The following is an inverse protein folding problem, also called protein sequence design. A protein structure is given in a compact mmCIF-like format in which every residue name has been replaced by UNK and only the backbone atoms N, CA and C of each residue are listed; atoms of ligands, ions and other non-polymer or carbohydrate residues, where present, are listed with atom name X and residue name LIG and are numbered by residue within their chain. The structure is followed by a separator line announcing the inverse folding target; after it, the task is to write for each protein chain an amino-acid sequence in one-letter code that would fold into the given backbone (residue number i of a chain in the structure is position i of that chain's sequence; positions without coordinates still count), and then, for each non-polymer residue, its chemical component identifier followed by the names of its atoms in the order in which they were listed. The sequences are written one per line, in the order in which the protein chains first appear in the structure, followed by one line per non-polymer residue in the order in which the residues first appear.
data_IF_456054667939
#
_entry.id   IF_456054667939
#
_cell.length_a   1.000
_cell.length_b   1.000
_cell.length_c   1.000
_cell.angle_alpha   90.00
_cell.angle_beta   90.00
_cell.angle_gamma   90.00
#
_symmetry.space_group_name_H-M   'P 1'
#
loop_
_entity.id
_entity.type
_entity.pdbx_description
1 polymer ?
#
# COMPACT_ATOMS: atom_id res chain seq x y z
N UNK A 1 -18.64 -11.05 0.67
CA UNK A 1 -17.21 -11.20 -0.57
C UNK A 1 -17.72 -11.77 -1.54
N UNK A 2 -17.13 -11.16 -2.77
CA UNK A 2 -17.64 -11.14 -3.78
C UNK A 2 -17.42 -12.83 -4.33
N UNK A 3 -18.13 -13.00 -5.17
CA UNK A 3 -18.07 -14.39 -5.72
C UNK A 3 -17.11 -14.66 -6.43
N UNK A 4 -15.98 -13.86 -7.20
CA UNK A 4 -14.98 -13.68 -7.85
C UNK A 4 -14.01 -13.76 -7.19
N UNK A 5 -13.94 -13.36 -5.87
CA UNK A 5 -12.79 -13.07 -4.53
C UNK A 5 -11.95 -14.77 -4.52
N UNK A 6 -11.02 -14.48 -5.05
CA UNK A 6 -9.99 -15.64 -4.48
C UNK A 6 -9.38 -15.31 -2.62
N UNK A 7 -9.95 -16.36 -1.95
CA UNK A 7 -9.40 -16.13 -0.77
C UNK A 7 -7.51 -16.60 -0.42
N UNK A 8 -7.23 -16.34 0.62
CA UNK A 8 -5.92 -16.72 1.09
C UNK A 8 -6.05 -18.06 1.24
N UNK A 9 -5.01 -18.97 0.94
CA UNK A 9 -4.39 -20.10 1.39
C UNK A 9 -4.81 -20.42 2.75
N UNK A 10 -5.29 -21.54 2.60
CA UNK A 10 -5.61 -21.98 4.11
C UNK A 10 -4.26 -23.05 4.67
N UNK A 11 -3.62 -23.47 4.31
CA UNK A 11 -2.36 -24.30 4.23
C UNK A 11 -1.43 -23.75 3.23
N UNK A 12 -0.69 -22.94 3.86
CA UNK A 12 0.82 -22.27 3.00
C UNK A 12 1.57 -23.72 2.91
N UNK A 13 2.47 -23.75 2.07
CA UNK A 13 3.51 -24.66 2.03
C UNK A 13 4.55 -23.83 2.91
N UNK A 14 5.37 -24.34 4.07
CA UNK A 14 6.70 -23.12 4.03
C UNK A 14 7.79 -23.17 2.60
N UNK A 15 8.27 -22.08 2.47
CA UNK A 15 9.35 -22.01 1.31
C UNK A 15 10.62 -22.46 1.60
N UNK A 16 11.32 -23.35 1.12
CA UNK A 16 12.73 -23.78 1.29
C UNK A 16 13.39 -22.70 1.76
N UNK A 17 13.50 -21.57 1.07
CA UNK A 17 14.42 -20.28 1.42
C UNK A 17 14.00 -19.78 2.86
N UNK A 18 15.14 -19.39 2.95
CA UNK A 18 14.78 -18.62 4.71
C UNK A 18 15.30 -17.53 4.58
N UNK A 19 14.15 -16.61 5.38
CA UNK A 19 14.04 -14.98 5.00
C UNK A 19 15.17 -14.26 6.16
N UNK A 20 16.29 -13.50 5.40
CA UNK A 20 17.15 -12.76 6.39
C UNK A 20 16.54 -12.66 7.78
N UNK A 21 17.73 -12.35 8.33
CA UNK A 21 16.72 -11.91 9.97
C UNK A 21 16.87 -10.07 9.99
N UNK A 22 15.91 -9.71 10.54
CA UNK A 22 15.48 -8.35 10.06
C UNK A 22 14.58 -8.10 9.07
N UNK A 23 14.41 -9.17 8.16
CA UNK A 23 13.32 -8.86 7.01
C UNK A 23 11.80 -8.15 7.77
N UNK A 24 11.67 -7.67 6.75
CA UNK A 24 10.05 -7.20 6.58
C UNK A 24 9.34 -7.57 5.33
N UNK A 25 7.33 -7.68 5.66
CA UNK A 25 6.81 -8.25 4.70
C UNK A 25 6.38 -6.43 4.63
N UNK A 26 7.25 -6.01 3.20
CA UNK A 26 6.71 -4.20 3.40
C UNK A 26 5.28 -3.95 2.60
N UNK A 27 4.60 -4.85 2.16
CA UNK A 27 3.19 -4.91 1.82
C UNK A 27 2.17 -5.90 2.13
N UNK A 28 1.59 -5.92 3.44
CA UNK A 28 0.49 -6.09 3.75
C UNK A 28 -0.78 -5.96 4.03
N UNK A 29 -2.24 -6.46 3.84
CA UNK A 29 -3.08 -6.06 4.45
C UNK A 29 -4.13 -6.82 5.40
N UNK A 30 -5.00 -6.22 6.33
CA UNK A 30 -6.06 -6.80 6.95
C UNK A 30 -7.39 -6.58 6.91
N UNK A 31 -7.87 -7.35 6.60
CA UNK A 31 -9.43 -7.20 5.75
C UNK A 31 -10.12 -7.89 7.40
N UNK A 32 -11.07 -6.24 7.56
CA UNK A 32 -11.83 -6.95 8.87
C UNK A 32 -11.63 -6.93 10.26
N UNK A 33 -12.14 -8.35 10.99
CA UNK A 33 -13.53 -9.09 10.12
C UNK A 33 -14.53 -8.01 10.23
N UNK A 34 -15.60 -8.13 9.20
CA UNK A 34 -16.29 -7.14 8.92
C UNK A 34 -16.89 -6.98 9.99
N UNK A 35 -17.86 -8.21 10.87
CA UNK A 35 -18.86 -7.91 12.20
C UNK A 35 -18.08 -6.36 13.17
N UNK A 36 -16.83 -6.51 13.21
CA UNK A 36 -16.02 -5.23 13.92
C UNK A 36 -15.52 -4.00 13.35
N UNK A 37 -15.11 -4.56 12.02
CA UNK A 37 -14.51 -3.27 11.29
C UNK A 37 -14.92 -3.38 9.62
N UNK A 38 -16.56 -2.96 10.08
CA UNK A 38 -17.19 -3.00 8.52
C UNK A 38 -16.42 -2.22 7.30
N UNK A 39 -16.68 -2.83 5.74
CA UNK A 39 -15.93 -2.37 5.10
C UNK A 39 -16.93 -1.03 4.43
N UNK A 40 -16.22 -0.28 3.54
CA UNK A 40 -16.95 0.93 3.06
C UNK A 40 -18.03 0.86 2.55
N UNK A 41 -19.03 1.82 1.98
CA UNK A 41 -20.44 1.45 1.30
C UNK A 41 -19.70 1.62 -0.06
N UNK A 42 -18.67 3.03 -0.38
CA UNK A 42 -18.44 2.64 -1.94
C UNK A 42 -17.16 1.83 -2.33
N UNK A 43 -17.17 0.68 -1.41
CA UNK A 43 -15.66 0.00 -1.81
C UNK A 43 -16.19 -0.72 -3.18
N UNK A 44 -14.96 -0.84 -3.70
CA UNK A 44 -15.35 -1.66 -5.63
C UNK A 44 -14.95 -2.90 -4.97
N UNK A 45 -14.98 -3.60 -4.35
CA UNK A 45 -14.68 -4.99 -3.76
C UNK A 45 -14.84 -5.43 -2.54
N UNK A 46 -15.72 -6.89 -2.44
CA UNK A 46 -15.48 -7.35 -0.96
C UNK A 46 -14.54 -8.38 -0.89
N UNK A 47 -13.83 -8.31 0.16
CA UNK A 47 -13.04 -9.70 0.52
C UNK A 47 -13.26 -10.31 1.01
N UNK A 48 -13.05 -11.53 1.74
CA UNK A 48 -13.09 -12.43 2.87
C UNK A 48 -12.72 -11.40 3.76
N UNK A 49 -12.84 -12.02 5.25
CA UNK A 49 -12.39 -11.51 6.47
C UNK A 49 -10.65 -12.08 6.18
N UNK A 50 -9.86 -11.20 6.59
CA UNK A 50 -8.59 -12.06 7.06
C UNK A 50 -7.58 -10.70 7.85
N UNK A 51 -8.32 -11.37 8.99
CA UNK A 51 -7.38 -10.37 10.81
C UNK A 51 -6.28 -10.33 10.76
N UNK A 52 -5.94 -9.82 11.62
CA UNK A 52 -4.36 -9.15 12.31
C UNK A 52 -3.90 -10.49 12.73
N UNK A 53 -4.99 -11.33 13.30
CA UNK A 53 -4.06 -12.44 13.80
C UNK A 53 -4.12 -14.06 13.06
N UNK A 54 -5.01 -13.92 11.55
CA UNK A 54 -4.22 -14.48 10.41
C UNK A 54 -2.82 -14.10 9.78
N UNK A 55 -2.45 -12.46 9.92
CA UNK A 55 -1.56 -12.54 8.99
C UNK A 55 -0.36 -12.37 9.98
N UNK A 56 -0.29 -11.79 11.50
CA UNK A 56 0.98 -12.27 12.07
C UNK A 56 1.33 -13.46 12.25
N UNK A 57 0.14 -14.67 11.82
CA UNK A 57 0.47 -16.18 12.08
C UNK A 57 1.17 -16.51 10.35
N UNK A 58 0.84 -16.04 9.84
CA UNK A 58 1.63 -15.86 8.67
C UNK A 58 2.55 -15.35 8.35
N UNK A 59 2.78 -13.69 8.65
CA UNK A 59 4.22 -13.77 8.81
C UNK A 59 5.22 -14.54 9.80
N UNK A 60 4.91 -14.86 11.03
CA UNK A 60 5.19 -15.57 11.50
C UNK A 60 6.00 -17.04 11.11
N UNK A 61 4.78 -17.94 10.52
CA UNK A 61 5.47 -18.84 9.60
C UNK A 61 6.53 -18.74 8.38
N UNK A 62 6.25 -17.72 7.93
CA UNK A 62 7.02 -17.45 6.66
C UNK A 62 8.47 -16.95 7.30
N UNK A 63 8.62 -16.33 8.26
CA UNK A 63 9.85 -16.27 9.06
C UNK A 63 10.46 -14.88 8.86
N UNK A 64 8.99 -13.62 8.93
CA UNK A 64 9.16 -12.16 8.52
C UNK A 64 9.38 -11.49 9.74
N UNK A 65 10.08 -10.95 10.44
CA UNK A 65 9.87 -10.06 11.67
C UNK A 65 9.09 -8.90 11.86
N UNK A 66 8.78 -8.18 10.74
CA UNK A 66 7.86 -7.13 10.81
C UNK A 66 7.40 -7.07 9.82
N UNK A 67 6.55 -6.12 9.53
CA UNK A 67 5.48 -6.11 8.58
C UNK A 67 5.29 -4.13 7.91
N UNK A 68 4.71 -3.87 7.00
CA UNK A 68 3.98 -2.87 6.69
C UNK A 68 2.55 -2.98 6.18
N UNK A 69 1.85 -2.85 7.05
CA UNK A 69 0.06 -2.98 6.77
C UNK A 69 -0.10 -1.71 6.09
N UNK A 70 -0.82 -1.59 5.07
CA UNK A 70 -1.40 -0.77 4.35
C UNK A 70 -2.99 -0.71 4.03
N UNK A 71 -3.35 0.42 4.40
CA UNK A 71 -5.03 0.26 4.66
C UNK A 71 -5.37 -0.56 3.28
N UNK A 72 -6.31 -1.20 3.34
CA UNK A 72 -6.93 -1.95 2.06
C UNK A 72 -8.59 -0.38 1.94
N UNK A 73 -8.29 -0.46 0.65
CA UNK A 73 -9.06 0.28 -0.32
C UNK A 73 -10.71 -0.03 0.31
N UNK A 74 -10.96 -1.11 0.64
CA UNK A 74 -12.54 -2.02 0.87
C UNK A 74 -12.92 -0.96 2.16
N UNK A 75 -11.74 -0.76 2.95
CA UNK A 75 -12.40 -0.04 4.20
C UNK A 75 -12.62 1.55 3.63
N UNK A 76 -11.86 1.90 2.75
CA UNK A 76 -11.86 3.26 2.34
C UNK A 76 -10.94 3.77 3.19
N UNK A 77 -11.46 5.43 4.26
CA UNK A 77 -10.71 5.89 5.02
C UNK A 77 -10.90 5.78 6.46
N UNK A 78 -12.21 4.54 7.03
CA UNK A 78 -11.81 4.15 7.87
C UNK A 78 -10.68 2.91 8.55
N UNK A 79 -9.54 4.01 9.34
CA UNK A 79 -8.37 3.00 9.65
C UNK A 79 -8.29 2.30 10.66
N UNK A 80 -9.47 1.46 10.99
CA UNK A 80 -9.76 1.13 12.41
C UNK A 80 -9.39 0.21 12.50
N UNK A 81 -9.26 -0.66 11.32
CA UNK A 81 -8.50 -2.26 11.62
C UNK A 81 -7.23 -1.79 11.42
N UNK A 82 -6.75 -1.08 10.90
CA UNK A 82 -5.27 -0.90 10.70
C UNK A 82 -4.54 -0.42 11.65
N UNK A 83 -5.53 0.03 12.77
CA UNK A 83 -4.99 0.71 13.91
C UNK A 83 -5.02 -0.38 14.82
N UNK A 84 -6.42 -0.60 15.05
CA UNK A 84 -6.14 -1.96 15.92
C UNK A 84 -4.97 -3.43 15.51
N UNK A 85 -4.70 -3.94 14.67
CA UNK A 85 -3.74 -4.38 13.77
C UNK A 85 -2.12 -4.13 14.17
N UNK A 86 -1.67 -2.65 14.21
CA UNK A 86 -0.84 -1.57 14.77
C UNK A 86 -0.39 -2.31 16.23
N UNK A 87 -1.48 -1.41 16.74
CA UNK A 87 -1.55 -1.79 18.09
C UNK A 87 -1.60 -3.09 18.93
N UNK A 88 -1.80 -3.90 18.62
CA UNK A 88 -1.51 -5.08 18.87
C UNK A 88 -0.59 -6.04 18.35
N UNK A 89 0.50 -5.84 17.14
CA UNK A 89 1.77 -5.99 16.50
C UNK A 89 2.87 -6.13 17.67
N UNK A 90 3.02 -5.71 18.95
CA UNK A 90 4.38 -5.35 19.92
C UNK A 90 5.12 -4.56 19.06
N UNK A 91 4.57 -3.73 18.10
CA UNK A 91 5.74 -3.10 17.82
C UNK A 91 6.62 -3.48 16.60
N UNK A 92 6.04 -4.35 15.77
CA UNK A 92 6.38 -5.26 14.60
C UNK A 92 5.67 -4.93 13.62
N UNK A 93 5.04 -4.22 13.59
CA UNK A 93 4.12 -3.51 12.67
C UNK A 93 4.17 -1.84 12.54
N UNK A 94 4.35 -1.22 11.38
CA UNK A 94 4.03 0.36 10.39
C UNK A 94 2.76 0.35 9.70
N UNK A 95 2.17 1.41 9.79
CA UNK A 95 0.83 1.06 8.94
C UNK A 95 1.54 2.00 8.37
N UNK A 96 0.30 2.34 6.73
CA UNK A 96 0.46 3.44 5.63
C UNK A 96 -1.57 3.39 5.54
N UNK A 97 -1.83 4.48 6.01
CA UNK A 97 -3.55 5.09 6.28
C UNK A 97 -3.69 5.39 5.15
N UNK A 98 -5.05 5.43 4.90
CA UNK A 98 -5.59 6.50 3.97
C UNK A 98 -6.62 7.34 4.67
N UNK A 99 -6.56 8.72 4.12
CA UNK A 99 -6.91 9.59 4.59
C UNK A 99 -7.56 10.83 3.93
N UNK A 100 -8.34 11.45 4.22
CA UNK A 100 -8.93 12.29 3.60
C UNK A 100 -8.94 13.83 3.56
N UNK A 101 -9.95 15.01 2.80
CA UNK A 101 -9.51 16.33 3.15
C UNK A 101 -9.92 16.65 4.97
N UNK A 102 -10.79 15.98 5.51
CA UNK A 102 -11.43 16.10 7.12
C UNK A 102 -9.98 15.67 7.76
N UNK A 103 -8.82 15.09 7.52
CA UNK A 103 -8.22 14.71 8.46
C UNK A 103 -7.31 15.81 8.99
N UNK A 104 -7.54 15.83 11.07
CA UNK A 104 -7.16 16.57 11.77
C UNK A 104 -5.52 16.23 12.11
N UNK A 105 -5.02 17.11 13.31
CA UNK A 105 -4.17 17.25 13.85
C UNK A 105 -4.22 15.67 14.98
N UNK A 106 -5.59 15.84 15.47
CA UNK A 106 -5.50 14.46 16.68
C UNK A 106 -5.54 13.29 16.13
N UNK A 107 -6.15 12.98 15.04
CA UNK A 107 -6.55 11.99 14.32
C UNK A 107 -4.79 11.38 13.41
N UNK A 108 -4.03 12.57 13.50
CA UNK A 108 -2.74 12.28 12.93
C UNK A 108 -1.61 11.99 14.23
N UNK A 109 -2.10 12.51 15.06
CA UNK A 109 -1.70 12.21 16.41
C UNK A 109 -1.76 10.91 16.82
N UNK A 110 -3.32 10.33 16.85
CA UNK A 110 -3.62 9.39 17.09
C UNK A 110 -2.91 7.82 16.20
N UNK A 111 -3.09 8.35 14.70
CA UNK A 111 -2.28 7.01 14.04
C UNK A 111 -0.98 7.36 14.19
N UNK A 112 -0.44 8.53 14.34
CA UNK A 112 1.03 8.45 14.61
C UNK A 112 1.74 7.08 15.82
N UNK A 113 0.93 7.36 16.59
CA UNK A 113 0.88 6.76 18.01
C UNK A 113 0.76 4.95 17.91
N UNK A 114 -0.17 4.83 17.07
CA UNK A 114 -0.58 3.62 16.69
C UNK A 114 1.00 3.09 16.05
N UNK A 115 1.29 3.71 15.35
CA UNK A 115 2.61 3.25 13.98
C UNK A 115 2.39 3.43 12.91
N UNK A 116 1.42 4.24 12.57
CA UNK A 116 1.54 4.96 10.88
C UNK A 116 2.78 5.83 10.63
N UNK A 117 3.21 5.73 9.41
CA UNK A 117 4.08 6.38 8.90
C UNK A 117 4.19 6.85 7.45
N UNK A 118 2.82 6.65 7.18
CA UNK A 118 3.20 7.36 5.89
C UNK A 118 1.21 6.85 5.47
N UNK A 119 0.89 8.05 4.37
CA UNK A 119 -0.52 7.86 3.95
C UNK A 119 -0.39 7.09 2.27
N UNK A 120 -1.47 6.74 1.54
CA UNK A 120 -1.43 6.13 0.43
C UNK A 120 -2.35 7.07 -0.61
N UNK A 121 -1.98 8.12 -1.76
CA UNK A 121 -2.19 8.54 -2.40
C UNK A 121 -2.94 7.67 -3.71
N UNK A 122 -4.43 7.04 -4.24
CA UNK A 122 -4.66 6.51 -5.25
C UNK A 122 -4.99 7.29 -6.42
N UNK A 123 -4.35 7.11 -7.37
CA UNK A 123 -4.47 7.52 -8.76
C UNK A 123 -4.45 6.32 -9.94
N UNK A 124 -4.97 5.09 -9.70
CA UNK A 124 -5.26 4.36 -10.68
C UNK A 124 -6.99 4.53 -10.93
N UNK A 125 -7.02 4.91 -12.19
CA UNK A 125 -8.27 5.14 -12.77
C UNK A 125 -9.25 4.38 -12.45
N UNK A 126 -9.41 3.03 -12.43
CA UNK A 126 -10.38 1.97 -11.85
C UNK A 126 -11.00 1.78 -10.21
N UNK A 127 -9.89 2.34 -9.68
CA UNK A 127 -10.24 2.91 -7.83
C UNK A 127 -10.55 4.02 -7.33
N UNK A 128 -10.83 5.11 -8.57
CA UNK A 128 -10.73 6.54 -8.31
C UNK A 128 -10.93 6.85 -7.13
N UNK A 129 -9.94 7.84 -6.38
CA UNK A 129 -10.25 8.71 -5.17
C UNK A 129 -10.24 10.19 -6.00
N UNK A 130 -11.51 10.36 -5.66
CA UNK A 130 -11.18 11.70 -6.42
C UNK A 130 -11.33 12.68 -6.04
N UNK A 131 -10.35 12.71 -4.83
CA UNK A 131 -9.71 13.96 -3.95
C UNK A 131 -9.27 14.63 -5.11
N UNK A 132 -9.21 15.86 -4.68
CA UNK A 132 -8.43 17.20 -5.79
C UNK A 132 -6.73 17.00 -5.72
N UNK A 133 -6.00 17.65 -6.52
CA UNK A 133 -4.58 17.11 -5.73
C UNK A 133 -4.27 18.27 -5.27
N UNK A 134 -5.18 19.36 -4.80
CA UNK A 134 -4.65 20.70 -3.76
C UNK A 134 -4.91 19.62 -2.18
N UNK A 135 -5.97 18.77 -2.33
CA UNK A 135 -6.04 18.61 -0.87
C UNK A 135 -5.17 17.50 -0.78
N UNK A 136 -4.59 16.30 -1.56
CA UNK A 136 -3.45 15.73 -1.69
C UNK A 136 -2.39 16.82 -0.86
N UNK A 137 -1.87 17.74 -1.51
CA UNK A 137 -0.72 18.49 -1.31
C UNK A 137 -1.29 19.23 0.18
N UNK A 138 -2.15 19.36 0.95
CA UNK A 138 -2.22 20.25 1.89
C UNK A 138 -2.20 18.76 2.92
N UNK A 139 -2.55 17.90 2.91
CA UNK A 139 -2.31 16.28 3.58
C UNK A 139 -1.16 16.21 3.32
N UNK A 140 -0.22 16.30 2.64
CA UNK A 140 1.00 16.06 2.45
C UNK A 140 1.97 17.00 3.48
N UNK A 141 1.67 18.39 2.98
CA UNK A 141 2.23 19.14 4.42
C UNK A 141 1.89 19.00 5.90
N UNK A 142 0.84 18.79 6.40
CA UNK A 142 0.42 18.53 7.32
C UNK A 142 1.16 16.61 7.82
N UNK A 143 1.14 15.68 7.32
CA UNK A 143 2.39 14.44 7.38
C UNK A 143 3.66 15.12 7.42
N UNK A 144 4.00 15.74 6.45
CA UNK A 144 5.25 15.69 6.59
C UNK A 144 5.97 16.41 7.88
N UNK A 145 5.44 17.35 8.93
CA UNK A 145 5.67 17.40 10.54
C UNK A 145 6.01 16.49 11.25
N UNK A 146 5.13 15.44 10.81
CA UNK A 146 5.18 13.94 11.46
C UNK A 146 6.77 12.68 11.07
N UNK A 147 7.54 13.62 10.03
CA UNK A 147 8.22 12.78 9.50
C UNK A 147 7.53 11.32 8.56
N UNK A 148 6.06 11.47 8.06
CA UNK A 148 5.92 10.52 6.99
C UNK A 148 5.80 10.41 5.57
N UNK A 149 6.03 9.74 4.83
CA UNK A 149 6.18 9.46 3.40
C UNK A 149 4.83 9.25 2.81
N UNK A 150 4.60 9.97 1.65
CA UNK A 150 3.70 9.06 0.83
C UNK A 150 3.66 7.76 -0.27
N UNK A 151 2.78 7.37 -0.17
CA UNK A 151 2.34 5.87 -0.77
C UNK A 151 1.79 6.02 -2.51
N UNK A 152 2.11 5.69 -3.21
CA UNK A 152 1.17 6.39 -4.50
C UNK A 152 0.84 5.41 -5.46
N UNK A 153 -0.64 5.08 -5.52
CA UNK A 153 -0.37 3.86 -6.27
C UNK A 153 -0.81 4.43 -7.60
N UNK A 154 -0.04 4.06 -8.82
CA UNK A 154 -0.11 4.61 -10.07
C UNK A 154 -0.49 3.77 -11.11
N UNK A 155 -0.49 4.17 -12.28
CA UNK A 155 -0.25 3.09 -13.76
C UNK A 155 1.06 3.96 -14.28
N UNK A 156 1.80 3.35 -14.74
CA UNK A 156 3.00 3.93 -15.21
C UNK A 156 2.84 4.75 -16.74
N UNK A 157 1.72 4.28 -17.39
CA UNK A 157 1.33 5.45 -18.49
C UNK A 157 1.02 6.83 -18.20
N UNK A 158 0.72 7.32 -16.54
CA UNK A 158 -0.18 8.21 -16.45
C UNK A 158 1.23 9.02 -15.30
N UNK A 159 2.34 8.74 -15.26
CA UNK A 159 3.18 8.72 -14.58
C UNK A 159 3.82 10.14 -14.80
N UNK A 160 3.98 10.47 -16.57
CA UNK A 160 4.86 11.81 -16.61
C UNK A 160 4.09 13.02 -16.18
N UNK A 161 2.30 12.62 -16.43
CA UNK A 161 1.29 13.93 -15.69
C UNK A 161 1.74 13.95 -14.20
N UNK A 162 2.21 12.87 -13.54
CA UNK A 162 1.94 13.36 -12.25
C UNK A 162 3.12 14.03 -11.83
N UNK A 163 4.52 13.86 -12.41
CA UNK A 163 5.54 14.05 -12.42
C UNK A 163 5.50 15.54 -11.22
N UNK A 164 5.23 16.37 -12.06
CA UNK A 164 5.43 18.02 -11.45
C UNK A 164 4.64 17.83 -9.99
N UNK A 165 3.47 17.29 -9.87
CA UNK A 165 2.77 17.23 -8.47
C UNK A 165 3.50 16.52 -7.67
N UNK A 166 3.92 15.22 -7.91
CA UNK A 166 4.84 14.47 -6.89
C UNK A 166 6.08 14.95 -6.43
N UNK A 167 6.81 15.75 -7.00
CA UNK A 167 8.07 16.32 -7.14
C UNK A 167 8.04 17.67 -6.31
N UNK A 168 6.39 18.52 -5.95
CA UNK A 168 6.47 19.42 -5.38
C UNK A 168 6.20 19.03 -3.66
N UNK A 169 5.87 17.85 -3.66
CA UNK A 169 5.27 17.37 -2.36
C UNK A 169 6.22 17.52 -1.63
N UNK A 170 6.09 17.57 -0.20
CA UNK A 170 7.00 17.76 1.17
C UNK A 170 7.65 16.62 1.41
N UNK A 171 7.60 15.99 1.16
CA UNK A 171 7.70 13.86 1.60
C UNK A 171 8.48 13.23 0.30
N UNK A 172 8.68 12.15 1.05
CA UNK A 172 9.16 11.12 0.22
C UNK A 172 7.74 9.92 -0.35
N UNK A 173 8.04 9.48 -1.54
CA UNK A 173 7.09 9.26 -2.43
C UNK A 173 7.43 7.73 -3.19
N UNK A 174 6.84 7.16 -2.30
CA UNK A 174 6.85 5.56 -2.62
C UNK A 174 6.09 4.89 -3.41
N UNK A 175 6.25 4.37 -4.55
CA UNK A 175 5.46 3.96 -5.70
C UNK A 175 4.90 2.41 -5.15
N UNK A 176 4.14 2.24 -5.19
CA UNK A 176 3.28 0.98 -4.93
C UNK A 176 3.61 0.22 -6.46
N UNK A 177 3.92 -1.46 -6.08
CA UNK A 177 4.20 -2.37 -7.30
C UNK A 177 4.59 -1.46 -8.71
N UNK A 178 5.55 -1.23 -8.17
CA UNK A 178 6.51 -0.83 -9.30
C UNK A 178 6.40 0.29 -10.44
N UNK A 179 5.24 0.68 -9.52
CA UNK A 179 4.11 2.17 -10.72
C UNK A 179 3.23 1.21 -11.65
N UNK A 180 3.18 0.42 -11.53
CA UNK A 180 2.60 -0.79 -12.48
C UNK A 180 2.89 -0.82 -14.06
N UNK A 181 4.31 -0.92 -14.61
CA UNK A 181 4.23 -1.02 -15.83
C UNK A 181 3.95 -1.72 -17.22
N UNK A 182 3.68 -1.65 -17.93
CA UNK A 182 3.13 -2.29 -19.11
C UNK A 182 4.17 -3.17 -19.43
N UNK A 183 5.04 -4.51 -18.84
CA UNK A 183 6.11 -5.27 -19.03
C UNK A 183 5.94 -5.79 -20.89
N UNK A 184 4.68 -5.87 -21.30
CA UNK A 184 4.89 -6.53 -23.02
C UNK A 184 5.75 -4.84 -23.56
N UNK A 185 5.96 -4.43 -23.05
CA UNK A 185 6.52 -2.96 -23.79
C UNK A 185 8.08 -3.11 -23.61
N UNK A 186 8.58 -4.31 -22.38
CA UNK A 186 10.22 -4.21 -22.56
C UNK A 186 10.46 -3.00 -21.33
N UNK A 187 12.14 -3.51 -21.35
CA UNK A 187 12.59 -2.59 -20.15
C UNK A 187 13.00 -1.12 -20.99
N UNK A 188 12.62 -0.87 -22.36
CA UNK A 188 13.11 0.20 -23.03
C UNK A 188 12.31 1.24 -23.33
N UNK A 189 11.26 0.43 -22.63
CA UNK A 189 9.69 1.82 -22.74
C UNK A 189 10.17 2.55 -22.11
N UNK A 190 9.41 3.93 -22.89
CA UNK A 190 9.55 5.39 -22.26
C UNK A 190 8.91 5.23 -20.71
N UNK A 191 7.90 5.15 -20.11
CA UNK A 191 7.41 5.19 -19.12
C UNK A 191 8.34 4.33 -18.18
N UNK A 192 8.61 2.65 -18.46
CA UNK A 192 10.30 2.29 -17.34
C UNK A 192 11.01 3.19 -17.40
N UNK A 193 11.51 3.91 -18.36
CA UNK A 193 12.89 4.92 -18.17
C UNK A 193 12.55 5.85 -17.63
N UNK A 194 11.37 6.38 -17.65
CA UNK A 194 10.65 7.16 -16.41
C UNK A 194 10.93 6.96 -15.09
N UNK A 195 9.98 6.01 -14.79
CA UNK A 195 10.19 5.90 -13.49
C UNK A 195 12.01 5.29 -13.05
N UNK A 196 13.00 4.35 -14.09
CA UNK A 196 14.37 4.35 -13.23
C UNK A 196 14.69 5.41 -12.96
N UNK A 197 14.33 6.84 -13.81
CA UNK A 197 15.09 8.00 -13.40
C UNK A 197 14.40 8.86 -12.48
N UNK A 198 13.40 8.63 -11.93
CA UNK A 198 13.02 8.95 -11.18
C UNK A 198 13.71 8.54 -9.51
N UNK A 199 13.92 6.71 -9.62
CA UNK A 199 14.65 6.47 -9.02
C UNK A 199 16.25 6.93 -8.43
N UNK A 200 16.81 7.51 -9.46
CA UNK A 200 18.21 8.26 -9.24
C UNK A 200 18.37 9.51 -7.88
N UNK A 201 16.92 9.39 -7.68
CA UNK A 201 16.47 10.29 -6.79
C UNK A 201 16.74 9.56 -4.99
N UNK A 202 16.97 9.95 -4.32
CA UNK A 202 16.87 10.19 -2.79
C UNK A 202 15.16 10.46 -2.52
N UNK A 203 14.19 11.21 -3.50
CA UNK A 203 13.03 11.52 -3.01
C UNK A 203 12.14 10.05 -3.25
N UNK A 204 12.16 9.26 -4.70
CA UNK A 204 11.60 8.04 -4.79
C UNK A 204 11.57 7.22 -4.38
N UNK A 205 11.22 5.92 -3.83
CA UNK A 205 11.22 4.94 -3.82
C UNK A 205 10.05 3.97 -4.74
N UNK A 206 10.33 2.57 -4.84
CA UNK A 206 10.08 2.06 -5.40
C UNK A 206 9.66 0.57 -4.66
N UNK A 207 8.53 0.06 -4.46
CA UNK A 207 8.11 -1.17 -4.03
C UNK A 207 7.85 -2.66 -4.89
N UNK A 208 9.08 -3.45 -5.16
CA UNK A 208 9.15 -4.21 -6.14
C UNK A 208 8.12 -5.43 -5.46
N UNK A 209 6.74 -5.29 -5.75
CA UNK A 209 5.89 -6.18 -5.45
C UNK A 209 4.70 -6.16 -6.56
N UNK A 210 4.15 -7.57 -6.29
CA UNK A 210 3.11 -7.76 -7.03
C UNK A 210 3.23 -8.26 -8.69
N UNK A 211 4.34 -8.66 -8.49
CA UNK A 211 4.67 -8.86 -10.19
C UNK A 211 3.79 -9.54 -11.14
N UNK A 212 3.12 -10.56 -10.66
CA UNK A 212 1.95 -11.31 -11.40
C UNK A 212 1.01 -10.65 -11.89
N UNK A 213 0.43 -9.21 -10.93
CA UNK A 213 -0.33 -8.56 -11.71
C UNK A 213 -0.03 -7.68 -13.05
N UNK A 214 0.98 -7.64 -13.47
CA UNK A 214 1.72 -6.80 -14.57
C UNK A 214 1.94 -7.65 -16.00
N UNK A 215 1.84 -9.46 -16.10
CA UNK A 215 1.79 -10.16 -16.60
C UNK A 215 0.78 -9.99 -17.03
N UNK A 216 0.61 -10.30 -18.70
CA UNK A 216 -0.84 -10.92 -19.10
C UNK A 216 -0.48 -12.35 -19.67
N UNK A 217 1.04 -12.82 -19.82
CA UNK A 217 1.22 -14.09 -20.10
C UNK A 217 1.22 -14.74 -18.11
N UNK A 218 0.99 -16.09 -18.41
CA UNK A 218 1.30 -16.64 -17.27
C UNK A 218 2.69 -17.21 -16.78
N UNK A 219 3.32 -17.63 -15.09
CA UNK A 219 4.45 -17.94 -15.03
C UNK A 219 4.86 -19.41 -16.30
N UNK A 220 4.07 -19.48 -16.55
CA UNK A 220 4.58 -20.99 -17.59
C UNK A 220 4.94 -20.72 -18.72
N UNK A 221 5.05 -19.30 -19.30
CA UNK A 221 5.30 -18.65 -20.66
C UNK A 221 6.66 -17.63 -20.69
N UNK A 222 7.09 -18.16 -19.69
CA UNK A 222 8.49 -17.35 -19.99
C UNK A 222 9.44 -17.88 -19.78
#
# INVERSE_FOLDING_TARGET
MDADWLPFHPNPRKPKFKVPQGAVDAHCHVFGPAARFPFASERKYTPCDASKEQLFALRDFLGFERSVIVQATCHGKNNDALEDALLNSNNMARGIAAVGPEIDDQTLKRLDHAGVRGVRFNFVKRLVDNTPKDIFKDISNMIAEYGWHIVVYVESQDLEELIPFLQALPTRVVFDHMARPDVAKGTNSKDFNLLMKLMETEKFWCKTTCPERLTKVGPEEN
#
